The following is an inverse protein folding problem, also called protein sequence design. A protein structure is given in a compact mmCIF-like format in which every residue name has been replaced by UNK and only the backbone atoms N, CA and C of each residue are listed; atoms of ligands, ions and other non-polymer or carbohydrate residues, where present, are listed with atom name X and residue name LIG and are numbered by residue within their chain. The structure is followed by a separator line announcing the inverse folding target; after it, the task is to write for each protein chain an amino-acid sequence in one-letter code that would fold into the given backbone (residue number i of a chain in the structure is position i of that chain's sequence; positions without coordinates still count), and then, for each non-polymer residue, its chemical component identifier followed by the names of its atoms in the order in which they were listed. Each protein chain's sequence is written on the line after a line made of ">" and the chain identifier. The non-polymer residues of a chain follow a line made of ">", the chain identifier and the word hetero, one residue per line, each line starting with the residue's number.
data_IF_482372034177
#
_entry.id   IF_482372034177
#
_cell.length_a   1.000
_cell.length_b   1.000
_cell.length_c   1.000
_cell.angle_alpha   90.00
_cell.angle_beta   90.00
_cell.angle_gamma   90.00
#
_symmetry.space_group_name_H-M   'P 1'
#
loop_
_entity.id
_entity.type
_entity.pdbx_description
1 polymer ?
#
# COMPACT_ATOMS: atom_id res chain seq x y z
N UNK A 1 17.05 -24.60 7.84
CA UNK A 1 15.83 -25.40 8.39
C UNK A 1 14.80 -25.20 7.28
N UNK A 2 14.56 -24.36 6.69
CA UNK A 2 13.33 -23.84 5.63
C UNK A 2 13.13 -25.14 4.78
N UNK A 3 13.97 -25.37 3.90
CA UNK A 3 13.73 -26.96 3.09
C UNK A 3 13.09 -28.25 3.88
N UNK A 4 13.06 -28.03 5.77
CA UNK A 4 12.53 -29.61 6.05
C UNK A 4 10.95 -29.01 6.13
N UNK A 5 10.56 -28.11 6.41
CA UNK A 5 9.16 -27.91 6.64
C UNK A 5 8.30 -27.85 5.51
N UNK A 6 8.79 -27.66 3.98
CA UNK A 6 8.36 -27.87 2.98
C UNK A 6 8.22 -29.16 2.67
N UNK A 7 8.96 -30.12 2.60
CA UNK A 7 9.37 -31.45 2.93
C UNK A 7 8.20 -32.08 3.55
N UNK A 8 7.82 -31.71 4.70
CA UNK A 8 7.18 -31.89 5.77
C UNK A 8 5.40 -31.65 5.20
N UNK A 9 5.30 -30.19 4.87
CA UNK A 9 4.12 -30.03 3.89
C UNK A 9 3.84 -30.97 2.35
N UNK A 10 4.94 -31.29 2.02
CA UNK A 10 4.96 -32.33 0.55
C UNK A 10 4.36 -33.36 0.99
N UNK A 11 5.08 -34.00 2.65
CA UNK A 11 4.75 -35.31 2.97
C UNK A 11 3.16 -35.80 3.31
N UNK A 12 3.18 -34.75 4.13
CA UNK A 12 1.58 -34.62 4.30
C UNK A 12 0.69 -34.56 3.57
N UNK A 13 0.67 -33.89 2.57
CA UNK A 13 -0.08 -33.55 1.15
C UNK A 13 -0.32 -35.06 0.69
N UNK A 14 1.01 -35.77 0.05
CA UNK A 14 1.15 -36.81 -0.18
C UNK A 14 0.40 -37.88 0.52
N UNK A 15 0.73 -38.25 1.89
CA UNK A 15 -0.06 -39.06 2.99
C UNK A 15 -1.05 -38.85 2.61
N UNK A 16 -2.00 -37.83 2.59
CA UNK A 16 -3.61 -37.49 2.66
C UNK A 16 -4.06 -37.97 1.27
N UNK A 17 -3.42 -37.87 0.25
CA UNK A 17 -3.63 -38.38 -0.76
C UNK A 17 -3.82 -40.06 -0.70
N UNK A 18 -2.65 -40.77 -0.60
CA UNK A 18 -2.59 -41.76 -1.01
C UNK A 18 -3.52 -42.58 0.17
N UNK A 19 -3.94 -42.03 1.15
CA UNK A 19 -5.15 -42.21 2.06
C UNK A 19 -6.90 -42.43 2.20
N UNK A 20 -6.78 -41.72 0.59
CA UNK A 20 -8.29 -41.68 0.09
C UNK A 20 -8.28 -40.32 0.51
N UNK A 21 -7.85 -39.15 0.79
CA UNK A 21 -8.23 -37.99 1.79
C UNK A 21 -7.39 -36.68 1.06
N UNK A 22 -8.09 -36.30 -0.53
CA UNK A 22 -7.45 -35.64 -1.00
C UNK A 22 -8.21 -34.31 -1.24
N UNK A 23 -9.24 -34.08 -0.50
CA UNK A 23 -9.66 -32.53 0.03
C UNK A 23 -9.58 -32.24 1.32
N UNK A 24 -8.91 -33.05 2.25
CA UNK A 24 -8.48 -32.89 3.69
C UNK A 24 -7.44 -31.31 3.38
N UNK A 25 -7.41 -30.51 4.23
CA UNK A 25 -6.94 -29.33 3.94
C UNK A 25 -5.69 -29.37 5.32
N UNK A 26 -4.99 -28.92 4.69
CA UNK A 26 -3.38 -28.59 5.10
C UNK A 26 -3.28 -27.50 6.15
N UNK A 27 -3.64 -27.20 7.47
CA UNK A 27 -3.48 -25.77 7.94
C UNK A 27 -2.14 -26.05 8.84
N UNK A 28 -1.12 -24.63 8.64
CA UNK A 28 -0.11 -24.59 8.66
C UNK A 28 0.20 -23.56 10.02
N UNK A 29 0.57 -23.68 11.27
CA UNK A 29 0.96 -22.67 11.99
C UNK A 29 2.00 -22.74 12.69
N UNK A 30 3.21 -21.60 13.31
CA UNK A 30 4.08 -21.56 13.84
C UNK A 30 4.97 -20.55 13.45
N UNK A 31 5.29 -19.28 13.63
CA UNK A 31 5.77 -18.24 13.57
C UNK A 31 6.32 -18.02 12.02
N UNK A 32 5.18 -17.93 11.31
CA UNK A 32 5.08 -17.74 9.76
C UNK A 32 4.92 -16.16 9.52
N UNK A 33 6.00 -15.72 8.62
CA UNK A 33 6.05 -14.48 7.75
C UNK A 33 5.14 -14.42 6.88
N UNK A 34 5.30 -13.72 6.04
CA UNK A 34 4.29 -13.47 4.60
C UNK A 34 5.76 -14.15 3.56
N UNK A 35 7.20 -14.26 3.57
CA UNK A 35 7.66 -15.01 2.74
C UNK A 35 7.46 -16.51 3.29
N UNK A 36 7.34 -17.19 4.77
CA UNK A 36 7.15 -18.67 4.57
C UNK A 36 5.80 -18.98 3.99
N UNK A 37 4.89 -18.49 4.46
CA UNK A 37 3.60 -18.75 4.31
C UNK A 37 3.60 -18.50 2.54
N UNK A 38 4.32 -17.98 1.68
CA UNK A 38 4.24 -18.30 0.16
C UNK A 38 4.90 -19.65 -0.31
N UNK A 39 6.26 -19.96 0.52
CA UNK A 39 7.13 -21.22 0.13
C UNK A 39 5.85 -22.26 0.42
N UNK A 40 5.06 -22.30 2.09
CA UNK A 40 4.43 -23.25 2.12
C UNK A 40 3.46 -23.80 1.58
N UNK A 41 2.56 -22.72 1.02
CA UNK A 41 1.51 -22.31 -0.17
C UNK A 41 1.78 -23.09 -1.45
N UNK A 42 3.26 -22.80 -1.76
CA UNK A 42 3.78 -23.64 -2.87
C UNK A 42 3.77 -25.07 -2.82
N UNK A 43 4.56 -25.80 -1.77
CA UNK A 43 4.49 -26.69 -1.22
C UNK A 43 3.65 -27.43 -1.08
N UNK A 44 2.32 -26.92 -0.91
CA UNK A 44 0.61 -27.88 -0.77
C UNK A 44 0.04 -27.26 0.61
N UNK A 45 0.41 -26.10 1.25
CA UNK A 45 -0.46 -25.74 2.52
C UNK A 45 -1.33 -24.79 1.87
N UNK A 46 -2.59 -25.16 2.51
CA UNK A 46 -4.25 -24.71 2.20
C UNK A 46 -4.19 -23.46 2.92
N UNK A 47 -3.96 -23.37 4.23
CA UNK A 47 -4.75 -22.39 5.52
C UNK A 47 -3.58 -22.00 5.82
N UNK A 48 -3.20 -20.71 6.98
CA UNK A 48 -2.13 -20.37 7.52
C UNK A 48 -2.57 -19.93 9.04
N UNK A 49 -1.86 -20.24 10.22
CA UNK A 49 -1.94 -19.69 11.18
C UNK A 49 -1.35 -18.24 11.55
N UNK A 50 -1.29 -17.34 11.13
CA UNK A 50 -0.30 -16.05 11.14
C UNK A 50 -0.87 -15.31 12.67
N UNK A 51 0.77 -14.55 13.25
CA UNK A 51 0.82 -13.93 14.06
C UNK A 51 1.55 -13.02 14.27
N UNK A 52 2.44 -12.50 15.23
CA UNK A 52 3.16 -11.54 15.52
C UNK A 52 4.11 -11.47 14.70
N UNK A 53 4.67 -12.20 13.77
CA UNK A 53 5.19 -12.35 12.16
C UNK A 53 5.17 -11.59 11.47
N UNK A 54 3.48 -11.06 11.36
CA UNK A 54 2.76 -10.43 10.10
C UNK A 54 2.70 -9.67 10.97
N UNK A 55 1.89 -9.09 12.25
CA UNK A 55 1.41 -8.11 12.85
C UNK A 55 2.41 -7.23 13.37
N UNK A 56 4.03 -7.45 13.85
CA UNK A 56 5.12 -7.19 14.11
C UNK A 56 6.39 -7.21 13.17
N UNK A 57 6.04 -7.50 11.63
CA UNK A 57 6.78 -7.79 10.51
C UNK A 57 8.46 -6.62 10.79
N UNK A 58 9.29 -6.77 10.63
CA UNK A 58 10.63 -5.93 10.67
C UNK A 58 10.28 -4.39 9.65
N UNK A 59 9.18 -4.75 8.99
CA UNK A 59 8.62 -3.52 8.04
C UNK A 59 7.31 -2.89 8.35
N UNK A 60 6.61 -3.78 9.34
CA UNK A 60 5.39 -2.91 10.07
C UNK A 60 5.67 -1.94 10.49
N UNK A 61 5.08 -0.99 11.23
CA UNK A 61 4.82 0.47 11.77
C UNK A 61 4.61 -0.18 13.50
N UNK A 62 5.62 -0.28 14.29
CA UNK A 62 5.91 -0.41 15.37
C UNK A 62 4.99 0.55 16.04
N UNK A 63 3.75 0.70 16.12
CA UNK A 63 3.30 1.67 16.94
C UNK A 63 2.49 3.01 16.09
N UNK A 64 1.38 3.16 16.26
CA UNK A 64 0.86 4.08 15.56
C UNK A 64 1.65 5.85 15.77
N UNK A 65 2.06 5.70 14.98
CA UNK A 65 3.45 6.96 15.01
C UNK A 65 2.33 8.36 13.63
N UNK A 66 1.30 9.05 14.57
CA UNK A 66 1.47 10.59 13.68
C UNK A 66 1.90 11.72 13.52
N UNK A 67 2.45 12.35 12.36
CA UNK A 67 2.50 13.68 12.46
C UNK A 67 2.02 14.54 11.41
N UNK A 68 2.11 15.54 11.82
CA UNK A 68 1.27 16.34 11.14
C UNK A 68 2.26 17.36 10.75
N UNK A 69 1.97 18.37 9.22
CA UNK A 69 3.01 19.08 9.01
C UNK A 69 2.16 20.27 8.51
N UNK A 70 2.78 21.39 8.42
CA UNK A 70 1.44 22.71 7.87
C UNK A 70 1.93 23.15 6.81
N UNK A 71 1.32 22.70 5.97
CA UNK A 71 1.07 23.01 4.51
C UNK A 71 0.27 24.01 4.31
N UNK A 72 -0.45 24.81 5.22
CA UNK A 72 -1.25 25.94 4.75
C UNK A 72 -1.52 26.24 6.27
N UNK A 73 -1.36 27.94 6.22
CA UNK A 73 -1.55 28.46 7.31
C UNK A 73 -3.42 28.74 7.85
N UNK A 74 -3.76 29.60 8.81
CA UNK A 74 -5.09 30.18 8.75
C UNK A 74 -5.92 31.52 7.64
N UNK A 75 -4.76 31.93 6.77
CA UNK A 75 -4.80 33.12 6.55
C UNK A 75 -4.68 32.10 4.52
N UNK A 76 -4.90 31.27 4.92
CA UNK A 76 -4.52 30.61 3.10
C UNK A 76 -3.24 30.76 2.66
N UNK A 77 -2.10 31.57 3.23
CA UNK A 77 -0.89 31.30 2.77
C UNK A 77 -0.30 29.73 2.69
N UNK A 78 0.04 29.13 1.33
CA UNK A 78 0.91 28.03 1.70
C UNK A 78 2.04 28.02 2.03
N UNK A 79 2.68 26.91 2.45
CA UNK A 79 3.89 26.94 3.34
C UNK A 79 4.14 25.33 3.11
N UNK A 80 5.73 24.63 2.82
CA UNK A 80 6.02 23.31 2.93
C UNK A 80 7.65 23.58 3.66
N UNK A 81 7.76 22.07 4.22
CA UNK A 81 9.17 21.64 4.86
C UNK A 81 10.02 21.56 3.70
N UNK A 82 11.36 21.95 3.56
CA UNK A 82 12.24 21.98 2.74
C UNK A 82 13.53 21.09 3.65
N UNK A 83 13.58 19.74 3.00
CA UNK A 83 13.97 18.59 3.85
C UNK A 83 15.15 17.98 2.36
N UNK A 84 16.25 18.65 2.29
CA UNK A 84 17.25 18.43 1.13
C UNK A 84 17.86 17.22 1.91
N UNK A 85 17.78 16.16 0.63
CA UNK A 85 18.64 14.77 1.37
C UNK A 85 18.08 13.78 2.14
N UNK A 86 16.86 14.25 3.44
CA UNK A 86 16.15 13.62 4.33
C UNK A 86 15.16 12.49 3.90
N UNK A 87 14.45 12.89 2.84
CA UNK A 87 12.87 12.54 2.75
C UNK A 87 11.84 12.91 3.68
N UNK A 88 12.03 14.19 4.44
CA UNK A 88 11.30 14.60 5.18
C UNK A 88 10.74 15.47 4.42
N UNK A 89 10.59 16.21 3.28
CA UNK A 89 9.91 17.28 2.26
C UNK A 89 8.72 16.96 2.53
N UNK A 90 7.78 18.28 2.73
CA UNK A 90 5.94 17.74 1.94
C UNK A 90 6.00 19.36 0.95
N UNK A 91 5.09 18.90 0.41
CA UNK A 91 4.20 19.36 -0.45
C UNK A 91 3.46 20.38 0.14
N UNK A 92 3.13 21.62 -0.57
CA UNK A 92 2.70 22.61 -0.31
C UNK A 92 0.70 22.68 -0.26
N UNK A 93 0.16 23.09 0.82
CA UNK A 93 -1.55 23.60 0.45
C UNK A 93 -2.38 21.68 0.55
N UNK A 94 -3.23 22.33 0.59
CA UNK A 94 -4.79 20.89 0.11
C UNK A 94 -4.16 19.92 -0.72
N UNK A 95 -4.04 18.84 -1.10
CA UNK A 95 -3.42 17.96 -2.18
C UNK A 95 -4.97 17.10 -2.76
N UNK A 96 -5.11 16.87 -3.69
CA UNK A 96 -6.15 15.74 -4.07
C UNK A 96 -5.08 14.74 -4.98
N UNK A 97 -5.00 13.70 -5.30
CA UNK A 97 -4.47 12.72 -5.66
C UNK A 97 -5.41 11.77 -6.97
N UNK A 98 -5.50 11.61 -8.21
CA UNK A 98 -5.79 11.36 -9.38
C UNK A 98 -5.36 10.07 -9.88
N UNK A 99 -5.86 8.83 -9.60
CA UNK A 99 -5.17 7.44 -10.35
C UNK A 99 -5.56 7.52 -12.05
N UNK A 100 -4.74 7.11 -12.23
CA UNK A 100 -4.93 7.29 -14.01
C UNK A 100 -4.60 5.91 -14.19
N UNK A 101 -4.81 5.21 -15.12
CA UNK A 101 -4.01 3.08 -15.82
C UNK A 101 -2.37 3.07 -15.10
N UNK A 102 -1.70 4.51 -15.38
CA UNK A 102 -0.27 4.05 -15.77
C UNK A 102 0.52 4.87 -14.41
N UNK A 103 -0.50 5.99 -13.95
CA UNK A 103 0.00 7.19 -12.97
C UNK A 103 -0.39 7.30 -11.73
N UNK A 104 -0.28 8.31 -10.92
CA UNK A 104 -0.68 8.95 -10.28
C UNK A 104 -0.74 10.83 -10.56
N UNK A 105 -1.57 11.47 -10.37
CA UNK A 105 -1.23 12.97 -10.55
C UNK A 105 -1.82 13.24 -9.70
N UNK A 106 -0.51 14.21 -8.63
CA UNK A 106 -0.69 15.14 -7.17
C UNK A 106 -1.18 16.61 -7.68
N UNK A 107 -2.49 17.15 -7.13
CA UNK A 107 -2.58 18.66 -7.61
C UNK A 107 -3.39 19.28 -6.13
N UNK A 108 -2.94 20.52 -6.87
CA UNK A 108 -3.88 21.03 -5.61
C UNK A 108 -5.28 20.95 -5.61
N UNK A 109 -5.75 20.96 -4.53
CA UNK A 109 -7.05 20.71 -4.18
C UNK A 109 -8.70 21.07 -5.13
N UNK A 110 -8.12 23.07 -5.03
CA UNK A 110 -9.18 23.67 -6.10
C UNK A 110 -8.73 23.64 -7.42
N UNK A 111 -7.85 22.56 -7.83
CA UNK A 111 -7.94 22.30 -9.38
C UNK A 111 -8.71 21.95 -9.89
N UNK A 112 -9.00 21.93 -11.40
CA UNK A 112 -10.17 21.13 -12.26
C UNK A 112 -10.10 19.70 -12.34
N UNK A 113 -10.72 19.13 -11.86
CA UNK A 113 -10.95 17.68 -12.31
C UNK A 113 -10.52 16.83 -13.58
N UNK A 114 -9.43 16.33 -13.35
CA UNK A 114 -9.17 15.81 -14.61
C UNK A 114 -9.75 14.75 -15.20
N UNK A 115 -9.90 15.05 -16.40
CA UNK A 115 -11.19 13.88 -17.59
C UNK A 115 -11.15 12.56 -17.18
N UNK A 116 -9.80 11.84 -16.97
CA UNK A 116 -10.23 10.23 -17.14
C UNK A 116 -9.68 10.17 -15.54
N UNK A 117 -9.25 11.17 -14.46
CA UNK A 117 -8.45 10.58 -13.16
C UNK A 117 -9.80 10.37 -11.78
N UNK A 118 -9.25 9.13 -11.05
CA UNK A 118 -10.38 8.67 -10.39
C UNK A 118 -9.23 9.41 -9.22
N UNK A 119 -10.21 10.29 -8.50
CA UNK A 119 -9.51 10.91 -6.89
C UNK A 119 -9.63 9.83 -6.06
N UNK A 120 -8.36 9.73 -5.12
CA UNK A 120 -8.09 9.17 -4.16
C UNK A 120 -8.71 9.52 -2.86
N UNK A 121 -8.72 11.00 -2.43
CA UNK A 121 -8.75 11.23 -1.32
C UNK A 121 -10.34 11.25 -0.98
N UNK A 122 -11.39 11.37 -0.25
CA UNK A 122 -12.46 11.48 -0.13
C UNK A 122 -12.93 11.73 1.32
N UNK A 123 -13.50 13.03 1.00
CA UNK A 123 -14.36 13.28 2.86
C UNK A 123 -14.93 12.57 3.33
N UNK A 124 -14.06 11.90 4.64
CA UNK A 124 -14.31 10.96 5.82
C UNK A 124 -15.45 11.93 6.86
N UNK A 125 -15.03 13.28 7.10
CA UNK A 125 -15.26 13.90 8.30
C UNK A 125 -15.83 15.52 7.55
N UNK A 126 -16.80 16.54 8.06
CA UNK A 126 -16.74 17.82 8.18
C UNK A 126 -17.40 17.79 9.48
N UNK A 127 -16.29 19.41 10.18
CA UNK A 127 -16.84 19.32 11.69
C UNK A 127 -16.77 17.92 12.36
N UNK A 128 -17.89 17.63 12.79
CA UNK A 128 -18.08 16.71 13.56
C UNK A 128 -18.99 15.30 13.17
N UNK A 129 -19.32 15.79 11.55
CA UNK A 129 -20.38 14.75 10.77
C UNK A 129 -19.62 13.66 10.11
N UNK A 130 -19.36 12.53 10.50
CA UNK A 130 -19.43 11.66 9.29
C UNK A 130 -19.94 11.40 8.31
N UNK A 131 -19.00 12.06 6.85
CA UNK A 131 -20.08 12.29 5.68
C UNK A 131 -19.59 11.16 4.73
N UNK A 132 -18.91 9.88 4.93
CA UNK A 132 -19.14 8.87 3.96
C UNK A 132 -19.22 7.65 5.04
N UNK A 133 -20.03 6.88 4.29
CA UNK A 133 -19.96 5.75 4.76
C UNK A 133 -19.19 4.64 4.97
N UNK A 134 -18.80 4.13 6.27
CA UNK A 134 -17.80 3.33 6.50
C UNK A 134 -17.69 1.77 5.86
N UNK A 135 -17.04 1.18 4.78
CA UNK A 135 -17.14 0.68 4.00
C UNK A 135 -17.31 -1.25 5.30
N UNK A 136 -17.98 -1.83 4.74
CA UNK A 136 -17.37 -3.37 5.62
C UNK A 136 -16.56 -3.96 5.45
N UNK A 137 -16.11 -4.87 6.23
CA UNK A 137 -14.69 -5.45 6.13
C UNK A 137 -14.66 -6.14 4.74
N UNK A 138 -15.79 -6.90 4.50
CA UNK A 138 -16.30 -7.66 3.07
C UNK A 138 -15.95 -7.03 1.55
N UNK A 139 -16.58 -5.68 1.71
CA UNK A 139 -16.08 -4.74 0.71
C UNK A 139 -15.32 -4.29 1.28
N UNK A 140 -14.41 -3.93 2.05
CA UNK A 140 -13.17 -3.33 2.00
C UNK A 140 -11.94 -4.61 1.01
N UNK A 141 -12.15 -6.10 1.44
CA UNK A 141 -11.43 -7.25 0.67
C UNK A 141 -11.56 -7.03 -0.49
N UNK A 142 -12.75 -6.95 -1.22
CA UNK A 142 -13.20 -7.06 -2.61
C UNK A 142 -12.56 -5.79 -2.67
N UNK A 143 -12.55 -4.79 -2.37
CA UNK A 143 -11.84 -3.39 -3.28
C UNK A 143 -10.28 -3.93 -3.39
N UNK A 144 -9.48 -4.14 -2.23
CA UNK A 144 -8.21 -4.49 -2.04
C UNK A 144 -7.55 -5.45 -3.20
N UNK A 145 -8.78 -6.61 -3.34
CA UNK A 145 -8.52 -7.83 -4.31
C UNK A 145 -8.43 -6.83 -5.73
N UNK A 146 -9.86 -6.18 -6.10
CA UNK A 146 -9.56 -5.34 -7.45
C UNK A 146 -8.59 -4.55 -7.49
N UNK A 147 -7.95 -3.84 -6.56
CA UNK A 147 -6.50 -2.37 -6.70
C UNK A 147 -5.53 -3.42 -6.86
N UNK A 148 -5.53 -4.28 -6.21
CA UNK A 148 -4.54 -5.06 -6.71
C UNK A 148 -4.29 -5.78 -7.78
N UNK A 149 -5.44 -6.44 -7.80
CA UNK A 149 -5.67 -7.34 -9.56
C UNK A 149 -5.06 -6.02 -10.43
N UNK A 150 -5.45 -4.72 -10.66
CA UNK A 150 -5.59 -3.49 -11.68
C UNK A 150 -4.03 -3.23 -11.75
N UNK A 151 -2.78 -3.43 -10.55
CA UNK A 151 -1.33 -2.92 -10.69
C UNK A 151 -0.73 -3.90 -11.73
N UNK A 152 0.02 -3.21 -11.83
CA UNK A 152 1.09 -4.07 -13.13
C UNK A 152 2.00 -5.07 -11.84
N UNK A 153 2.30 -6.60 -12.64
CA UNK A 153 2.92 -7.52 -12.41
C UNK A 153 4.09 -7.53 -11.19
N UNK A 154 5.12 -6.71 -11.60
CA UNK A 154 6.21 -5.87 -11.05
C UNK A 154 5.61 -5.58 -9.46
N UNK A 155 4.28 -5.00 -9.55
CA UNK A 155 4.17 -4.18 -8.29
C UNK A 155 3.34 -4.86 -7.13
N UNK A 156 2.62 -6.20 -7.69
CA UNK A 156 2.69 -7.22 -6.69
C UNK A 156 3.09 -8.04 -6.06
N UNK A 157 4.56 -8.09 -6.35
CA UNK A 157 5.60 -9.03 -5.51
C UNK A 157 5.79 -8.20 -4.19
N UNK A 158 6.19 -9.47 -3.36
CA UNK A 158 6.44 -8.97 -2.06
C UNK A 158 7.55 -7.85 -2.03
N UNK A 159 8.60 -8.22 -3.02
CA UNK A 159 9.98 -7.75 -2.77
C UNK A 159 9.91 -6.01 -3.49
N UNK A 160 10.34 -5.56 -2.59
CA UNK A 160 10.45 -3.94 -3.18
C UNK A 160 10.72 -3.83 -4.48
N UNK A 161 10.03 -2.45 -5.79
CA UNK A 161 10.99 -2.54 -6.97
C UNK A 161 11.79 -1.89 -7.27
N UNK A 162 13.05 -2.36 -7.10
CA UNK A 162 13.99 -1.80 -7.80
C UNK A 162 14.60 -0.52 -9.07
N UNK A 163 15.13 -0.02 -9.10
CA UNK A 163 15.25 0.77 -10.54
C UNK A 163 16.02 0.10 -11.13
N UNK A 164 15.60 -0.55 -11.41
CA UNK A 164 16.29 -2.09 -12.50
C UNK A 164 14.80 -2.31 -13.22
N UNK A 165 15.46 -3.54 -13.82
CA UNK A 165 14.77 -4.54 -15.02
C UNK A 165 13.35 -4.52 -14.54
N UNK A 166 12.51 -4.12 -13.42
CA UNK A 166 11.37 -5.01 -13.18
C UNK A 166 10.12 -3.64 -13.49
N UNK A 167 10.59 -2.76 -14.27
CA UNK A 167 9.45 -1.88 -14.53
C UNK A 167 9.46 -0.59 -13.26
N UNK A 168 10.15 -0.40 -12.18
CA UNK A 168 10.63 0.78 -11.47
C UNK A 168 9.06 0.72 -10.35
N UNK A 169 9.51 2.20 -9.35
CA UNK A 169 7.66 2.63 -8.81
C UNK A 169 6.81 3.00 -9.27
N UNK A 170 5.83 3.12 -9.08
CA UNK A 170 4.56 3.72 -9.68
C UNK A 170 4.75 5.10 -9.83
N UNK A 171 4.57 5.62 -11.65
CA UNK A 171 4.69 7.07 -11.35
C UNK A 171 3.67 7.71 -10.84
N UNK A 172 4.78 9.00 -10.46
CA UNK A 172 3.80 10.32 -9.56
C UNK A 172 4.28 11.19 -10.32
N UNK A 173 3.08 12.06 -10.80
CA UNK A 173 3.21 13.64 -11.61
C UNK A 173 2.59 14.22 -10.83
N UNK A 174 3.50 15.39 -11.00
CA UNK A 174 2.81 16.93 -10.24
C UNK A 174 1.88 17.67 -11.04
N UNK A 175 1.01 18.20 -11.16
CA UNK A 175 -0.01 19.18 -12.15
C UNK A 175 1.38 20.69 -11.68
N UNK A 176 1.21 21.27 -12.89
CA UNK A 176 1.50 21.94 -13.52
C UNK A 176 1.61 23.47 -12.85
N UNK A 177 0.18 23.46 -12.19
CA UNK A 177 0.00 24.37 -11.01
C UNK A 177 0.95 24.45 -9.45
N UNK A 178 0.92 22.96 -9.24
CA UNK A 178 1.62 22.59 -8.22
C UNK A 178 2.94 22.36 -8.16
N UNK A 179 3.58 22.18 -9.06
CA UNK A 179 5.00 22.24 -9.64
C UNK A 179 5.51 23.69 -9.44
N UNK A 180 4.56 24.94 -10.01
CA UNK A 180 4.65 26.27 -9.89
C UNK A 180 4.65 26.80 -8.70
N UNK A 181 3.98 26.71 -7.80
CA UNK A 181 3.87 26.93 -6.17
C UNK A 181 4.95 26.32 -5.59
N UNK A 182 5.82 25.33 -5.85
CA UNK A 182 6.91 24.77 -5.26
C UNK A 182 7.68 25.65 -5.41
N UNK A 183 7.88 26.02 -7.10
CA UNK A 183 9.13 27.22 -7.18
C UNK A 183 9.09 27.97 -6.30
N UNK A 184 7.99 28.98 -6.45
CA UNK A 184 7.98 30.40 -6.20
C UNK A 184 7.66 30.33 -4.29
N UNK A 185 7.60 29.11 -3.65
CA UNK A 185 8.16 29.19 -2.24
C UNK A 185 9.95 28.93 -1.77
N UNK A 186 10.00 28.20 -2.74
CA UNK A 186 11.75 27.73 -2.88
C UNK A 186 12.47 29.30 -2.98
N UNK A 187 11.96 30.02 -4.26
CA UNK A 187 12.56 31.22 -4.58
C UNK A 187 12.48 31.96 -4.04
N UNK A 188 11.35 32.08 -2.79
CA UNK A 188 11.26 32.71 -1.68
C UNK A 188 11.93 32.81 -0.55
N UNK A 189 13.11 31.82 -0.52
CA UNK A 189 13.43 31.73 0.57
C UNK A 189 14.86 31.73 0.32
#
# INVERSE_FOLDING_TARGET
>A
RPATDELHVRRARKLLDDLGAPHAKLFLSDGLDEFRVRELAAAGGDGFGVGENITCSPDAATGIGAVGKLVQNATGKLTMKLARGSGKATLPGRLQVYRFADHDLLTLHDEPMPVSGRPLLQPLWRGKELVTELPSPSQTRDYVTQQRAALPPHLRKLELASAGNDGGPWPILLSKRLVHVIEELVSAM
#
